data_IF_905837888438
#
_entry.id   IF_905837888438
#
_cell.length_a   1.000
_cell.length_b   1.000
_cell.length_c   1.000
_cell.angle_alpha   90.00
_cell.angle_beta   90.00
_cell.angle_gamma   90.00
#
_symmetry.space_group_name_H-M   'P 1'
#
loop_
_entity.id
_entity.type
_entity.pdbx_description
1 polymer ?
#
# COMPACT_ATOMS: atom_id res chain seq x y z
N UNK A 1 -0.30 -45.91 14.95
CA UNK A 1 -0.58 -44.70 14.62
C UNK A 1 0.75 -43.53 14.36
N UNK A 2 1.72 -44.11 13.54
CA UNK A 2 2.94 -43.37 13.96
C UNK A 2 2.93 -41.78 13.60
N UNK A 3 3.44 -41.04 14.05
CA UNK A 3 2.94 -39.43 13.49
C UNK A 3 4.24 -38.67 13.46
N UNK A 4 3.94 -38.82 11.81
CA UNK A 4 5.46 -37.63 11.46
C UNK A 4 6.54 -38.29 11.54
N UNK A 5 7.00 -39.30 10.81
CA UNK A 5 8.70 -39.32 10.62
C UNK A 5 8.56 -37.79 9.10
N UNK A 6 8.91 -36.27 9.84
CA UNK A 6 9.68 -35.77 9.07
C UNK A 6 10.86 -35.98 8.75
N UNK A 7 11.09 -35.81 7.64
CA UNK A 7 12.60 -36.02 7.31
C UNK A 7 13.46 -34.73 7.35
N UNK A 8 14.04 -34.69 8.27
CA UNK A 8 14.68 -33.51 9.14
C UNK A 8 16.00 -33.92 8.96
N UNK A 9 16.61 -34.17 7.28
CA UNK A 9 17.93 -34.25 7.45
C UNK A 9 18.58 -32.89 8.22
N UNK A 10 20.02 -33.24 8.98
CA UNK A 10 20.89 -32.33 9.94
C UNK A 10 20.83 -31.12 9.49
N UNK A 11 19.96 -30.21 9.50
CA UNK A 11 20.38 -28.82 8.63
C UNK A 11 19.15 -28.31 9.83
N UNK A 12 19.61 -26.61 9.67
CA UNK A 12 18.84 -25.99 10.43
C UNK A 12 17.31 -25.66 10.04
N UNK A 13 16.12 -26.55 9.85
CA UNK A 13 14.87 -26.65 9.60
C UNK A 13 14.07 -25.46 10.30
N UNK A 14 13.31 -24.48 9.28
CA UNK A 14 12.82 -24.14 10.17
C UNK A 14 11.10 -24.58 9.90
N UNK A 15 10.63 -24.44 10.72
CA UNK A 15 9.46 -24.76 10.85
C UNK A 15 7.70 -23.66 10.29
N UNK A 16 7.04 -24.70 9.58
CA UNK A 16 5.95 -23.14 9.65
C UNK A 16 4.43 -23.81 9.87
N UNK A 17 3.67 -23.16 11.04
CA UNK A 17 2.85 -24.18 11.86
C UNK A 17 1.54 -23.24 11.22
N UNK A 18 0.80 -24.42 11.03
CA UNK A 18 -0.41 -24.11 10.77
C UNK A 18 -1.42 -24.24 11.64
N UNK A 19 -2.50 -23.46 12.57
CA UNK A 19 -3.31 -23.72 13.42
C UNK A 19 -5.22 -23.52 12.63
N UNK A 20 -5.24 -24.76 11.94
CA UNK A 20 -6.58 -24.98 11.66
C UNK A 20 -7.83 -23.94 12.36
N UNK A 21 -7.91 -23.90 13.46
CA UNK A 21 -8.95 -22.76 14.09
C UNK A 21 -8.67 -22.41 15.31
N UNK A 22 -8.35 -21.16 16.00
CA UNK A 22 -8.27 -20.67 17.16
C UNK A 22 -9.46 -20.45 18.08
N UNK A 23 -10.68 -20.50 17.24
CA UNK A 23 -11.26 -20.54 17.62
C UNK A 23 -12.20 -21.46 18.74
N UNK A 24 -11.51 -22.52 18.03
CA UNK A 24 -11.94 -23.89 18.88
C UNK A 24 -11.40 -23.78 20.94
N UNK A 25 -9.71 -23.32 20.80
CA UNK A 25 -8.62 -22.92 21.77
C UNK A 25 -9.33 -22.23 22.34
N UNK A 26 -9.92 -20.46 21.83
CA UNK A 26 -10.88 -20.11 22.72
C UNK A 26 -11.73 -20.62 23.86
N UNK A 27 -12.50 -21.39 22.97
CA UNK A 27 -13.81 -22.07 24.14
C UNK A 27 -13.33 -22.36 25.10
N UNK A 28 -12.59 -23.06 25.24
CA UNK A 28 -11.66 -24.10 26.28
C UNK A 28 -10.75 -23.20 27.46
N UNK A 29 -10.07 -22.21 26.79
CA UNK A 29 -9.15 -21.34 27.34
C UNK A 29 -8.94 -19.85 27.29
N UNK A 30 -8.93 -19.31 28.15
CA UNK A 30 -8.52 -17.85 28.33
C UNK A 30 -7.45 -17.31 27.08
N UNK A 31 -7.92 -16.42 26.34
CA UNK A 31 -7.37 -15.38 25.71
C UNK A 31 -6.00 -15.22 26.05
N UNK A 32 -5.63 -14.76 27.29
CA UNK A 32 -4.17 -14.36 27.68
C UNK A 32 -3.63 -15.96 27.76
N UNK A 33 -4.37 -16.89 27.66
CA UNK A 33 -3.14 -18.27 27.77
C UNK A 33 -3.09 -18.73 26.18
N UNK A 34 -3.84 -18.46 24.98
CA UNK A 34 -3.96 -18.87 23.76
C UNK A 34 -3.05 -17.56 22.86
N UNK A 35 -3.12 -16.40 23.65
CA UNK A 35 -2.29 -15.30 22.87
C UNK A 35 -0.73 -15.46 23.28
N UNK A 36 -0.55 -16.29 24.84
CA UNK A 36 0.85 -16.76 25.65
C UNK A 36 1.10 -18.02 24.92
N UNK A 37 0.33 -18.46 24.53
CA UNK A 37 0.89 -20.28 23.47
C UNK A 37 1.15 -19.75 21.87
N UNK A 38 0.53 -18.86 21.27
CA UNK A 38 1.07 -18.15 19.98
C UNK A 38 2.07 -17.24 20.30
N UNK A 39 2.84 -16.87 21.25
CA UNK A 39 3.86 -15.84 21.65
C UNK A 39 4.72 -16.79 21.77
N UNK A 40 4.49 -17.80 22.57
CA UNK A 40 5.46 -18.72 22.38
C UNK A 40 6.22 -19.65 21.32
N UNK A 41 4.88 -20.16 20.61
CA UNK A 41 5.44 -20.26 19.69
C UNK A 41 6.01 -20.23 18.40
N UNK A 42 6.17 -18.33 18.99
CA UNK A 42 6.72 -17.09 17.51
C UNK A 42 8.24 -17.10 17.91
N UNK A 43 8.52 -16.94 19.75
CA UNK A 43 9.58 -16.34 20.51
C UNK A 43 10.63 -17.75 19.76
N UNK A 44 10.01 -18.86 18.64
CA UNK A 44 10.61 -20.31 19.08
C UNK A 44 12.23 -19.75 17.74
N UNK A 45 12.90 -20.06 17.95
CA UNK A 45 14.37 -19.90 16.74
C UNK A 45 13.68 -20.94 15.50
N UNK A 46 12.98 -21.74 15.48
CA UNK A 46 12.74 -22.95 14.50
C UNK A 46 11.53 -22.34 14.04
N UNK A 47 10.74 -21.80 14.56
CA UNK A 47 9.29 -21.18 13.52
C UNK A 47 10.02 -19.95 13.03
N UNK A 48 9.63 -20.21 11.42
CA UNK A 48 9.55 -19.22 10.88
C UNK A 48 8.09 -18.35 10.62
N UNK A 49 7.36 -19.21 10.53
CA UNK A 49 6.09 -18.57 10.29
C UNK A 49 4.63 -19.29 10.85
N UNK A 50 3.50 -18.69 11.45
CA UNK A 50 2.05 -19.31 11.93
C UNK A 50 1.24 -18.51 11.06
N UNK A 51 0.41 -20.02 10.64
CA UNK A 51 -0.99 -19.24 10.04
C UNK A 51 -1.83 -19.80 11.36
N UNK A 52 -3.09 -19.06 11.29
CA UNK A 52 -4.31 -19.30 12.20
C UNK A 52 -5.80 -18.51 11.16
N UNK A 53 -7.01 -19.72 11.57
CA UNK A 53 -7.50 -19.25 11.14
C UNK A 53 -8.53 -18.92 12.61
N UNK A 54 -9.56 -17.81 12.45
CA UNK A 54 -10.44 -17.62 13.16
C UNK A 54 -11.75 -17.28 12.83
N UNK A 55 -12.98 -17.68 13.38
CA UNK A 55 -13.85 -17.20 12.88
C UNK A 55 -14.95 -16.09 13.66
N UNK A 56 -14.59 -15.10 12.84
CA UNK A 56 -15.24 -13.37 13.83
C UNK A 56 -16.66 -13.82 13.97
N UNK A 57 -17.58 -13.93 13.72
CA UNK A 57 -19.07 -14.58 13.84
C UNK A 57 -18.91 -15.54 15.38
N UNK A 58 -17.62 -16.18 15.78
CA UNK A 58 -18.25 -17.00 17.03
C UNK A 58 -17.48 -15.99 18.56
N UNK A 59 -16.86 -14.79 18.11
CA UNK A 59 -16.28 -14.02 19.07
C UNK A 59 -16.12 -12.81 19.23
N UNK A 60 -16.03 -12.55 20.89
CA UNK A 60 -16.29 -10.85 20.94
C UNK A 60 -15.57 -9.93 20.22
N UNK A 61 -16.04 -8.87 19.87
CA UNK A 61 -14.64 -8.09 19.18
C UNK A 61 -13.46 -7.68 20.00
N UNK A 62 -13.54 -7.75 20.78
CA UNK A 62 -12.10 -7.34 21.70
C UNK A 62 -11.34 -8.44 21.93
N UNK A 63 -11.76 -9.57 21.31
CA UNK A 63 -11.14 -11.12 21.37
C UNK A 63 -10.50 -10.90 20.00
N UNK A 64 -11.50 -10.32 18.78
CA UNK A 64 -10.67 -9.97 17.61
C UNK A 64 -9.34 -9.34 17.49
N UNK A 65 -9.97 -8.14 18.23
CA UNK A 65 -8.92 -7.03 17.84
C UNK A 65 -8.03 -6.96 18.65
N UNK A 66 -7.56 -8.05 19.84
CA UNK A 66 -6.75 -8.40 20.11
C UNK A 66 -5.38 -9.33 19.37
N UNK A 67 -5.95 -10.49 18.49
CA UNK A 67 -5.65 -11.26 17.91
C UNK A 67 -4.98 -10.36 16.98
N UNK A 68 -5.69 -9.75 15.99
CA UNK A 68 -5.63 -8.78 14.75
C UNK A 68 -4.38 -7.89 15.16
N UNK A 69 -4.31 -6.80 16.44
CA UNK A 69 -2.99 -6.44 17.12
C UNK A 69 -1.74 -7.49 17.29
N UNK A 70 -1.61 -8.62 17.44
CA UNK A 70 -1.02 -9.34 17.64
C UNK A 70 0.13 -9.90 16.35
N UNK A 71 -1.45 -10.08 15.26
CA UNK A 71 -1.04 -10.66 13.92
C UNK A 71 -0.17 -9.15 13.03
N UNK A 72 1.10 -9.93 12.00
CA UNK A 72 1.45 -9.14 10.71
C UNK A 72 0.76 -8.54 9.83
N UNK A 73 -0.17 -10.20 9.88
CA UNK A 73 -0.89 -10.07 8.42
C UNK A 73 -2.13 -10.60 8.86
N UNK A 74 -3.62 -9.96 8.53
CA UNK A 74 -4.77 -10.47 8.54
C UNK A 74 -5.75 -10.62 7.56
N UNK A 75 -5.82 -11.24 7.27
CA UNK A 75 -7.01 -11.81 5.84
C UNK A 75 -8.37 -11.98 6.39
N UNK A 76 -9.21 -11.24 6.38
CA UNK A 76 -10.60 -11.36 6.48
C UNK A 76 -11.25 -11.70 4.77
N UNK A 77 -12.21 -12.55 5.15
CA UNK A 77 -12.69 -13.34 3.82
C UNK A 77 -14.30 -12.12 4.08
N UNK A 78 -14.68 -11.92 3.48
CA UNK A 78 -16.04 -11.45 3.25
C UNK A 78 -16.77 -11.90 1.86
N UNK A 79 -18.28 -12.44 2.42
CA UNK A 79 -19.15 -12.92 1.26
C UNK A 79 -19.49 -11.79 0.72
N UNK A 80 -19.18 -11.70 -0.82
CA UNK A 80 -20.12 -10.56 -1.37
C UNK A 80 -21.74 -11.14 -1.74
N UNK A 81 -22.23 -10.06 -1.16
CA UNK A 81 -23.89 -10.03 -1.01
C UNK A 81 -24.84 -9.85 -2.21
N UNK A 82 -24.57 -10.99 -3.02
CA UNK A 82 -25.41 -11.54 -4.14
C UNK A 82 -26.91 -11.87 -3.86
N UNK A 83 -27.96 -10.76 -3.38
CA UNK A 83 -29.33 -10.67 -3.10
C UNK A 83 -29.51 -11.88 -4.74
N UNK A 84 -30.27 -12.63 -4.37
CA UNK A 84 -31.15 -13.51 -5.23
C UNK A 84 -30.63 -14.08 -6.38
N UNK A 85 -29.17 -14.97 -6.63
CA UNK A 85 -29.01 -15.44 -7.42
C UNK A 85 -28.78 -17.18 -6.56
N UNK A 86 -29.28 -18.22 -6.69
CA UNK A 86 -29.45 -19.58 -6.43
C UNK A 86 -28.11 -20.31 -6.61
N UNK A 87 -26.98 -19.56 -7.68
CA UNK A 87 -26.28 -20.19 -7.94
C UNK A 87 -24.42 -20.24 -7.71
N UNK A 88 -24.18 -20.75 -6.87
CA UNK A 88 -23.15 -21.22 -6.69
C UNK A 88 -21.80 -19.58 -6.62
N UNK A 89 -22.54 -18.60 -5.58
CA UNK A 89 -21.08 -17.50 -5.55
C UNK A 89 -19.84 -17.90 -4.72
N UNK A 90 -19.36 -18.70 -6.01
CA UNK A 90 -17.89 -18.76 -5.45
C UNK A 90 -17.19 -17.16 -5.84
N UNK A 91 -17.61 -16.21 -5.49
CA UNK A 91 -17.01 -14.59 -5.14
C UNK A 91 -16.83 -14.32 -4.18
N UNK A 92 -15.97 -14.12 -3.54
CA UNK A 92 -15.50 -13.51 -2.21
C UNK A 92 -15.26 -12.49 -2.17
N UNK A 93 -14.93 -11.18 -1.50
CA UNK A 93 -13.82 -10.10 -1.01
C UNK A 93 -12.96 -10.50 -0.02
N UNK A 94 -11.78 -10.54 -0.64
CA UNK A 94 -10.55 -10.75 0.53
C UNK A 94 -9.68 -9.43 0.68
N UNK A 95 -10.16 -8.84 2.16
CA UNK A 95 -8.94 -7.74 2.29
C UNK A 95 -8.21 -8.25 3.39
N UNK A 96 -6.72 -7.39 2.74
CA UNK A 96 -5.49 -8.32 3.33
C UNK A 96 -4.92 -6.98 4.23
N UNK A 97 -4.63 -6.93 5.14
CA UNK A 97 -4.15 -5.64 6.30
C UNK A 97 -2.54 -6.10 6.03
N UNK A 98 -1.79 -5.71 5.81
CA UNK A 98 0.02 -6.17 6.09
C UNK A 98 0.55 -4.98 7.00
N UNK A 99 0.81 -5.22 7.98
CA UNK A 99 1.67 -4.30 9.18
C UNK A 99 2.91 -4.50 8.47
N UNK A 100 3.49 -3.27 8.20
CA UNK A 100 4.92 -3.28 7.77
C UNK A 100 5.45 -2.47 9.19
N UNK A 101 7.22 -2.99 9.27
CA UNK A 101 8.00 -2.70 9.76
C UNK A 101 8.33 -0.81 10.49
N UNK A 102 7.99 -0.21 9.76
CA UNK A 102 7.30 1.20 9.88
C UNK A 102 6.28 1.82 10.64
N UNK A 103 5.74 0.60 11.26
CA UNK A 103 4.17 1.25 11.68
C UNK A 103 3.09 1.47 10.92
N UNK A 104 3.06 1.44 9.54
CA UNK A 104 2.14 1.84 8.10
C UNK A 104 2.23 0.18 7.96
N UNK A 105 0.20 0.35 7.75
CA UNK A 105 -0.55 -0.58 7.11
C UNK A 105 -1.04 -0.82 5.63
N UNK A 106 -0.49 -1.49 5.09
CA UNK A 106 -0.85 -1.63 3.62
C UNK A 106 -2.08 -2.35 3.46
N UNK A 107 -3.41 -2.02 3.32
CA UNK A 107 -4.63 -2.85 2.60
C UNK A 107 -4.49 -2.91 1.58
N UNK A 108 -5.15 -4.41 0.89
CA UNK A 108 -5.32 -4.75 -0.21
C UNK A 108 -6.12 -5.30 -0.09
N UNK A 109 -7.31 -4.90 -1.21
CA UNK A 109 -8.68 -5.40 -1.28
C UNK A 109 -8.77 -6.27 -2.36
N UNK A 110 -8.83 -7.67 -2.78
CA UNK A 110 -9.15 -8.29 -3.86
C UNK A 110 -10.48 -8.81 -3.84
N UNK A 111 -10.69 -9.11 -5.25
CA UNK A 111 -11.95 -10.04 -5.31
C UNK A 111 -11.75 -11.13 -6.22
N UNK A 112 -11.83 -12.43 -4.36
CA UNK A 112 -11.58 -13.65 -4.91
C UNK A 112 -13.02 -14.34 -6.19
N UNK A 113 -12.21 -14.90 -7.12
CA UNK A 113 -13.32 -15.76 -7.89
C UNK A 113 -12.75 -17.71 -7.39
N UNK A 114 -13.78 -18.22 -6.66
CA UNK A 114 -13.74 -19.94 -6.89
C UNK A 114 -13.75 -20.57 -7.96
N UNK A 115 -13.07 -20.61 -9.01
CA UNK A 115 -13.59 -21.62 -10.13
C UNK A 115 -12.80 -23.02 -10.06
N UNK A 116 -13.75 -23.77 -9.34
CA UNK A 116 -13.64 -25.48 -9.28
C UNK A 116 -12.31 -25.64 -8.89
N UNK A 117 -11.84 -25.49 -7.61
CA UNK A 117 -10.25 -26.04 -7.45
C UNK A 117 -9.15 -24.82 -7.62
N UNK A 118 -9.20 -23.68 -8.26
CA UNK A 118 -8.68 -22.93 -7.83
C UNK A 118 -8.85 -21.45 -7.48
N UNK A 119 -7.95 -21.13 -6.74
CA UNK A 119 -8.59 -19.30 -6.76
C UNK A 119 -7.67 -18.53 -7.08
N UNK A 120 -8.42 -17.61 -8.08
CA UNK A 120 -7.90 -16.95 -8.97
C UNK A 120 -8.26 -15.45 -8.51
N UNK A 121 -7.02 -14.61 -7.82
CA UNK A 121 -7.08 -13.36 -7.72
C UNK A 121 -7.17 -12.28 -8.96
N UNK A 122 -8.36 -11.78 -9.32
CA UNK A 122 -8.22 -10.79 -10.12
C UNK A 122 -7.88 -9.64 -9.69
N UNK A 123 -6.42 -9.55 -10.17
CA UNK A 123 -5.48 -8.52 -9.99
C UNK A 123 -6.43 -7.45 -11.07
N UNK A 124 -7.09 -6.96 -11.13
CA UNK A 124 -6.95 -5.77 -11.82
C UNK A 124 -6.35 -4.55 -11.60
N UNK A 125 -4.99 -4.77 -11.97
CA UNK A 125 -4.76 -3.36 -11.75
C UNK A 125 -5.00 -2.43 -12.56
N UNK A 126 -6.15 -1.77 -11.44
CA UNK A 126 -6.16 0.04 -11.43
C UNK A 126 -5.48 0.83 -11.52
N UNK A 127 -4.67 0.22 -12.35
CA UNK A 127 -3.39 1.69 -12.87
C UNK A 127 -3.83 1.71 -14.16
N UNK A 128 -4.89 2.93 -13.99
CA UNK A 128 -5.27 3.68 -15.29
C UNK A 128 -4.37 3.35 -16.50
N UNK A 129 -4.81 2.45 -17.77
CA UNK A 129 -3.86 1.90 -18.33
C UNK A 129 -3.40 3.60 -19.22
N UNK A 130 -2.95 4.67 -18.92
CA UNK A 130 -3.06 5.82 -19.62
C UNK A 130 -1.56 5.63 -20.71
N UNK A 131 -2.44 4.93 -21.85
CA UNK A 131 -0.88 4.68 -22.67
C UNK A 131 -1.47 6.39 -23.64
N UNK A 132 -0.05 7.07 -22.85
CA UNK A 132 0.54 8.27 -23.63
C UNK A 132 0.93 8.22 -24.55
N UNK A 133 0.12 8.02 -26.11
CA UNK A 133 0.18 8.03 -27.60
C UNK A 133 1.38 8.90 -27.55
N UNK A 134 2.28 9.11 -27.22
CA UNK A 134 3.62 10.61 -27.58
C UNK A 134 4.07 10.24 -28.80
N UNK A 135 3.45 9.74 -29.69
CA UNK A 135 3.47 9.57 -31.54
C UNK A 135 2.43 10.12 -31.83
N UNK A 136 3.07 11.07 -32.32
CA UNK A 136 2.23 12.14 -32.88
C UNK A 136 2.10 11.34 -34.65
N UNK A 137 0.55 11.12 -35.20
CA UNK A 137 0.72 10.73 -36.37
C UNK A 137 1.67 11.83 -37.71
N UNK A 138 1.64 11.37 -38.70
CA UNK A 138 2.15 12.28 -39.68
C UNK A 138 1.29 13.35 -39.82
N UNK A 139 0.19 13.40 -39.85
CA UNK A 139 -0.64 14.48 -39.78
C UNK A 139 -0.65 15.52 -38.92
N UNK A 140 -0.76 15.26 -37.71
CA UNK A 140 -0.33 16.05 -36.38
C UNK A 140 1.04 16.71 -36.46
N UNK A 141 2.01 15.94 -36.80
CA UNK A 141 3.84 16.49 -37.25
C UNK A 141 3.70 17.61 -38.57
N UNK A 142 2.88 17.33 -39.31
CA UNK A 142 2.49 18.73 -40.29
C UNK A 142 1.51 19.71 -39.77
N UNK A 143 0.78 19.60 -39.04
CA UNK A 143 0.09 20.92 -38.39
C UNK A 143 0.32 21.13 -37.58
N UNK A 144 1.50 20.47 -36.63
CA UNK A 144 2.55 20.93 -35.64
C UNK A 144 3.26 22.01 -36.05
N UNK A 145 3.56 21.70 -36.80
CA UNK A 145 5.02 22.25 -38.20
C UNK A 145 4.34 23.59 -38.59
N UNK A 146 3.01 23.62 -38.54
CA UNK A 146 2.47 25.21 -39.10
C UNK A 146 1.66 25.85 -37.94
N UNK A 147 1.95 25.14 -36.88
CA UNK A 147 1.66 26.08 -35.66
C UNK A 147 2.79 27.35 -35.38
N UNK A 148 2.29 28.46 -35.74
CA UNK A 148 3.48 29.16 -35.31
C UNK A 148 2.88 29.86 -33.54
N UNK A 149 3.69 29.29 -32.87
CA UNK A 149 3.78 30.26 -31.10
C UNK A 149 3.34 31.27 -31.53
N UNK A 150 2.83 32.15 -30.43
CA UNK A 150 2.70 33.32 -30.55
C UNK A 150 3.36 34.18 -30.05
N UNK A 151 4.35 33.55 -29.85
CA UNK A 151 5.60 34.61 -28.96
C UNK A 151 6.82 34.51 -30.25
N UNK A 152 6.49 33.13 -31.28
CA UNK A 152 7.76 33.16 -31.97
C UNK A 152 7.61 34.44 -33.39
N UNK A 153 6.69 35.16 -33.52
CA UNK A 153 6.49 35.66 -34.58
C UNK A 153 6.04 37.29 -34.10
N UNK A 154 6.57 37.79 -33.19
CA UNK A 154 5.64 39.43 -33.03
C UNK A 154 6.55 40.04 -33.28
N UNK A 155 8.14 39.71 -33.89
CA UNK A 155 8.89 40.72 -34.30
C UNK A 155 9.49 40.54 -35.11
N UNK A 156 9.66 41.64 -36.22
CA UNK A 156 10.59 41.66 -38.14
C UNK A 156 12.10 41.07 -37.60
N UNK A 157 12.44 40.30 -37.04
CA UNK A 157 13.63 40.02 -36.90
C UNK A 157 14.59 40.95 -36.31
N UNK A 158 13.99 41.80 -34.77
CA UNK A 158 14.61 42.43 -34.29
C UNK A 158 14.54 41.80 -33.25
N UNK A 159 15.67 42.52 -31.95
CA UNK A 159 15.97 41.51 -30.69
C UNK A 159 14.73 42.06 -29.99
N UNK A 160 13.75 41.27 -29.19
CA UNK A 160 12.69 41.23 -28.75
C UNK A 160 13.43 42.31 -26.89
N UNK A 161 12.76 43.42 -26.94
CA UNK A 161 12.87 43.57 -25.88
C UNK A 161 11.69 43.65 -25.48
N UNK A 162 11.61 42.49 -23.96
CA UNK A 162 10.49 41.77 -23.31
C UNK A 162 10.51 43.21 -22.19
N UNK A 163 9.24 43.87 -21.92
CA UNK A 163 9.23 45.09 -20.60
C UNK A 163 8.24 43.72 -20.05
N UNK A 164 9.70 43.68 -19.04
CA UNK A 164 9.11 43.36 -17.68
C UNK A 164 9.02 44.38 -16.65
N UNK A 165 9.07 45.02 -16.82
CA UNK A 165 8.40 46.41 -15.66
C UNK A 165 9.21 46.74 -14.73
N UNK A 166 10.90 46.40 -14.43
CA UNK A 166 11.58 46.86 -13.98
C UNK A 166 12.43 47.81 -14.67
N UNK A 167 12.79 49.12 -13.94
CA UNK A 167 13.69 50.11 -14.87
C UNK A 167 14.99 49.60 -15.01
N UNK A 168 15.48 49.10 -16.39
CA UNK A 168 16.41 49.30 -16.96
C UNK A 168 17.63 50.09 -16.72
N UNK A 169 18.76 49.87 -15.62
CA UNK A 169 19.60 50.15 -15.50
C UNK A 169 20.67 49.78 -16.09
N UNK A 170 21.55 50.94 -16.77
CA UNK A 170 22.44 50.76 -17.78
C UNK A 170 23.63 49.90 -17.24
N UNK A 171 23.93 49.49 -18.43
CA UNK A 171 25.15 48.94 -18.52
C UNK A 171 25.61 47.89 -17.35
N UNK A 172 24.61 46.68 -16.79
CA UNK A 172 25.95 45.29 -16.65
C UNK A 172 25.43 44.25 -17.60
N UNK A 173 26.22 44.16 -17.79
CA UNK A 173 25.76 42.29 -18.17
C UNK A 173 25.67 41.65 -17.45
N UNK A 174 24.06 40.96 -17.77
CA UNK A 174 23.47 40.06 -17.00
C UNK A 174 23.70 39.06 -17.03
N UNK A 175 25.08 38.72 -15.68
CA UNK A 175 24.84 37.52 -15.16
C UNK A 175 23.90 36.71 -14.17
N UNK A 176 23.80 35.47 -13.99
CA UNK A 176 22.87 35.25 -13.28
C UNK A 176 23.49 34.48 -12.21
N UNK A 177 23.65 34.90 -10.92
CA UNK A 177 24.33 34.19 -9.64
C UNK A 177 23.03 33.79 -9.11
N UNK A 178 23.30 32.49 -8.88
CA UNK A 178 22.41 31.26 -8.39
C UNK A 178 22.82 31.62 -6.58
N UNK A 179 22.57 32.22 -5.93
CA UNK A 179 23.28 32.46 -4.47
C UNK A 179 21.94 31.34 -4.08
N UNK A 180 22.73 30.51 -3.14
CA UNK A 180 21.60 29.29 -2.27
C UNK A 180 21.16 30.13 -1.13
N UNK A 181 19.90 30.03 -1.17
CA UNK A 181 18.84 30.70 -0.12
C UNK A 181 19.50 29.88 1.50
N UNK A 182 20.00 28.98 1.30
CA UNK A 182 19.38 28.00 2.49
C UNK A 182 20.97 28.31 3.58
N UNK A 183 21.26 29.37 4.20
CA UNK A 183 22.12 29.60 5.26
C UNK A 183 21.77 30.40 6.57
N UNK A 184 20.47 30.83 6.34
CA UNK A 184 19.43 31.44 7.58
C UNK A 184 18.21 30.77 7.59
N UNK A 185 18.04 29.69 7.61
CA UNK A 185 17.14 28.87 7.79
C UNK A 185 17.23 28.42 9.79
N UNK A 186 16.81 29.04 10.25
CA UNK A 186 16.98 29.01 11.90
C UNK A 186 16.05 27.68 11.97
N UNK A 187 16.87 26.97 12.96
CA UNK A 187 16.36 25.56 13.27
C UNK A 187 14.98 25.62 13.62
N UNK A 188 13.46 24.88 12.34
CA UNK A 188 12.38 25.06 12.71
C UNK A 188 11.67 24.67 14.01
N UNK A 189 11.13 25.78 15.06
CA UNK A 189 10.71 25.25 16.38
C UNK A 189 10.06 24.11 15.74
N UNK A 190 10.31 22.84 16.75
CA UNK A 190 9.31 21.90 16.40
C UNK A 190 8.07 22.22 17.58
N UNK A 191 7.56 23.00 17.46
CA UNK A 191 6.03 23.58 18.15
C UNK A 191 5.21 23.26 17.14
N UNK A 192 4.44 21.88 17.33
CA UNK A 192 3.39 21.52 17.45
C UNK A 192 2.41 22.43 17.09
N UNK A 193 1.57 22.42 16.17
CA UNK A 193 0.25 23.67 15.59
C UNK A 193 -0.93 23.15 16.66
N UNK A 194 -0.97 21.78 17.58
CA UNK A 194 -1.87 20.56 18.33
C UNK A 194 -2.24 21.09 19.91
N UNK A 195 -1.32 21.95 20.01
CA UNK A 195 -0.89 21.74 21.70
C UNK A 195 -2.29 22.94 22.24
N UNK A 196 -3.23 23.73 21.60
CA UNK A 196 -4.07 24.40 22.05
C UNK A 196 -5.32 24.14 22.12
N UNK A 197 -5.94 22.49 21.81
CA UNK A 197 -6.73 21.83 22.04
C UNK A 197 -7.36 21.42 23.18
N UNK A 198 -8.13 22.34 24.08
CA UNK A 198 -8.44 22.06 24.94
C UNK A 198 -9.90 21.43 24.80
N UNK A 199 -10.37 20.09 24.75
CA UNK A 199 -11.73 19.99 24.77
C UNK A 199 -12.01 18.80 26.69
#
# INVERSE_FOLDING_TARGET
IDLGRGEVGQGKSRFSVAIDSVSVLLRHASLPSVSGLINNLRSHDQVSCILWLIHSDLLEVRTTAALEYMSSMVASLEPVNVRWLERLSKRGKLNVHLKRRNGRVKVIEEEASMEQADIKFINQNLLPKVQFNLQLTEKERIERAKVVLPFEHQGNGKNLHIYDGRRSLSHGTGEIHYLRDSYDERPDSDEDPDDDLDI
#
